data_IF_525625646316
#
_entry.id   IF_525625646316
#
_cell.length_a   1.000
_cell.length_b   1.000
_cell.length_c   1.000
_cell.angle_alpha   90.00
_cell.angle_beta   90.00
_cell.angle_gamma   90.00
#
_symmetry.space_group_name_H-M   'P 1'
#
loop_
_entity.id
_entity.type
_entity.pdbx_description
1 polymer ?
#
# COMPACT_ATOMS: atom_id res chain seq x y z
N UNK A 1 5.94 -3.11 1.18
CA UNK A 1 4.93 -3.77 1.80
C UNK A 1 4.48 -5.39 1.25
N UNK A 2 4.22 -6.34 -0.15
CA UNK A 2 3.97 -7.13 -0.76
C UNK A 2 5.29 -8.06 0.10
N UNK A 3 6.32 -7.66 -0.59
CA UNK A 3 7.71 -8.15 -0.85
C UNK A 3 7.97 -9.12 0.55
N UNK A 4 7.53 -8.01 1.94
CA UNK A 4 7.80 -7.86 3.12
C UNK A 4 6.87 -9.02 3.88
N UNK A 5 5.18 -8.47 3.19
CA UNK A 5 4.97 -9.70 3.13
C UNK A 5 4.81 -11.22 3.17
N UNK A 6 5.56 -11.37 2.51
CA UNK A 6 5.93 -12.64 1.41
C UNK A 6 7.05 -13.28 1.89
N UNK A 7 8.01 -12.66 2.15
CA UNK A 7 9.42 -13.19 3.12
C UNK A 7 8.87 -13.45 4.33
N UNK A 8 8.34 -12.59 5.16
CA UNK A 8 7.92 -12.85 6.37
C UNK A 8 7.20 -14.18 6.73
N UNK A 9 6.09 -14.27 5.56
CA UNK A 9 4.36 -15.20 6.01
C UNK A 9 5.06 -15.86 4.98
N UNK A 10 5.86 -16.16 4.44
CA UNK A 10 5.63 -17.47 2.52
C UNK A 10 4.76 -16.20 2.24
N UNK A 11 4.55 -17.32 0.43
CA UNK A 11 3.57 -16.89 -0.40
C UNK A 11 1.87 -16.82 -0.07
N UNK A 12 1.58 -17.61 1.22
CA UNK A 12 0.52 -17.51 1.67
C UNK A 12 0.16 -16.07 1.98
N UNK A 13 0.84 -15.70 2.83
CA UNK A 13 0.58 -14.08 2.83
C UNK A 13 -0.26 -13.82 2.14
N UNK A 14 -0.21 -13.59 0.68
CA UNK A 14 -0.82 -13.06 -0.44
C UNK A 14 -2.13 -13.75 -0.61
N UNK A 15 -2.32 -14.91 -0.28
CA UNK A 15 -4.14 -15.52 -0.06
C UNK A 15 -4.63 -14.22 0.92
N UNK A 16 -4.23 -14.52 2.49
CA UNK A 16 -4.64 -13.51 3.69
C UNK A 16 -4.78 -11.99 3.05
N UNK A 17 -3.87 -11.50 2.39
CA UNK A 17 -3.82 -10.19 1.69
C UNK A 17 -5.57 -9.76 1.33
N UNK A 18 -5.62 -11.37 0.11
CA UNK A 18 -7.13 -10.98 -0.68
C UNK A 18 -8.06 -11.00 0.34
N UNK A 19 -8.19 -11.58 1.24
CA UNK A 19 -9.44 -11.97 2.17
C UNK A 19 -9.59 -10.71 2.88
N UNK A 20 -8.41 -9.83 3.43
CA UNK A 20 -8.54 -8.38 4.34
C UNK A 20 -8.75 -7.39 3.56
N UNK A 21 -8.71 -7.43 2.08
CA UNK A 21 -9.10 -6.56 1.01
C UNK A 21 -10.76 -6.54 0.85
N UNK A 22 -11.39 -7.64 0.62
CA UNK A 22 -12.60 -8.03 0.60
C UNK A 22 -13.45 -7.29 1.94
N UNK A 23 -12.61 -7.44 3.13
CA UNK A 23 -13.12 -7.06 4.56
C UNK A 23 -13.04 -5.31 4.07
N UNK A 24 -12.39 -4.91 3.78
CA UNK A 24 -11.11 -3.69 3.67
C UNK A 24 -11.65 -2.74 2.78
N UNK A 25 -12.54 -3.41 1.60
CA UNK A 25 -13.37 -2.24 0.58
C UNK A 25 -14.58 -1.97 1.57
N UNK A 26 -15.08 -2.93 2.76
CA UNK A 26 -16.49 -2.45 3.07
C UNK A 26 -16.49 -1.45 4.44
N UNK A 27 -15.25 -1.24 4.85
CA UNK A 27 -14.48 -0.60 5.90
C UNK A 27 -14.23 0.61 5.12
N UNK A 28 -13.73 1.07 4.21
CA UNK A 28 -12.93 1.74 3.66
C UNK A 28 -14.30 2.64 3.28
N UNK A 29 -15.38 2.01 2.53
CA UNK A 29 -16.53 2.33 2.12
C UNK A 29 -17.32 3.31 3.03
N UNK A 30 -17.49 3.00 4.52
CA UNK A 30 -17.98 3.62 5.52
C UNK A 30 -17.15 4.52 5.99
N UNK A 31 -15.98 4.13 6.08
CA UNK A 31 -14.77 5.62 6.73
C UNK A 31 -15.16 6.73 5.53
N UNK A 32 -14.97 6.46 4.51
CA UNK A 32 -14.97 7.59 3.66
C UNK A 32 -16.45 8.43 3.31
N UNK A 33 -17.48 7.18 3.24
CA UNK A 33 -18.67 7.72 3.68
C UNK A 33 -19.07 8.53 4.53
N UNK A 34 -18.46 8.69 6.02
CA UNK A 34 -19.24 9.17 6.96
C UNK A 34 -18.02 10.38 7.22
N UNK A 35 -16.93 10.37 6.46
CA UNK A 35 -16.12 11.43 6.50
C UNK A 35 -16.70 12.85 5.73
N UNK A 36 -17.29 12.06 4.65
CA UNK A 36 -18.00 13.40 3.94
C UNK A 36 -19.63 13.78 4.15
N UNK A 37 -20.31 13.01 5.11
CA UNK A 37 -21.31 13.07 5.62
C UNK A 37 -21.42 14.12 7.11
N UNK A 38 -19.90 14.11 7.75
CA UNK A 38 -19.86 14.67 8.91
C UNK A 38 -18.97 16.01 8.56
N UNK A 39 -18.01 16.06 7.72
CA UNK A 39 -16.99 17.03 7.36
C UNK A 39 -17.45 18.45 7.51
N UNK A 40 -16.63 19.59 7.80
CA UNK A 40 -17.54 20.73 8.21
C UNK A 40 -16.43 21.17 7.55
N UNK A 41 -17.07 22.77 6.96
CA UNK A 41 -16.09 23.73 6.79
C UNK A 41 -15.08 24.60 7.78
N UNK A 42 -13.76 24.62 7.79
CA UNK A 42 -12.69 25.29 8.60
C UNK A 42 -13.24 27.00 8.27
N UNK A 43 -12.26 27.65 9.22
CA UNK A 43 -12.49 29.08 8.70
C UNK A 43 -12.19 29.41 7.81
N UNK A 44 -11.13 29.06 7.03
CA UNK A 44 -10.36 29.39 5.95
C UNK A 44 -11.33 29.27 4.46
N UNK A 45 -11.88 28.60 5.14
CA UNK A 45 -13.23 28.00 4.05
C UNK A 45 -12.95 26.00 3.34
N UNK A 46 -11.79 25.80 3.98
CA UNK A 46 -11.30 24.45 3.39
C UNK A 46 -12.58 23.38 4.35
N UNK A 47 -12.56 22.10 3.45
CA UNK A 47 -13.56 20.94 3.98
C UNK A 47 -12.36 20.58 4.92
N UNK A 48 -12.95 20.20 6.28
CA UNK A 48 -12.12 19.21 6.93
C UNK A 48 -12.93 17.79 7.68
N UNK A 49 -12.94 17.51 7.91
CA UNK A 49 -13.43 15.66 8.43
C UNK A 49 -12.23 14.29 8.44
N UNK A 50 -12.69 13.50 8.94
CA UNK A 50 -12.26 12.22 9.20
C UNK A 50 -12.84 11.61 10.48
N UNK A 51 -12.34 10.39 11.12
CA UNK A 51 -12.96 9.96 12.53
C UNK A 51 -12.89 10.41 13.40
N UNK A 52 -12.31 11.92 13.59
CA UNK A 52 -12.22 13.10 14.71
C UNK A 52 -13.50 13.54 14.47
N UNK A 53 -14.16 13.84 13.58
CA UNK A 53 -15.30 14.73 12.90
C UNK A 53 -16.60 13.96 13.09
N UNK A 54 -16.62 12.64 12.31
CA UNK A 54 -17.82 12.07 12.73
C UNK A 54 -18.11 10.92 13.87
N UNK A 55 -16.48 10.67 14.45
CA UNK A 55 -16.90 10.24 16.27
C UNK A 55 -17.59 11.46 17.13
N UNK A 56 -17.44 12.67 17.04
CA UNK A 56 -17.89 14.21 17.64
C UNK A 56 -19.31 14.51 17.30
N UNK A 57 -19.77 14.41 16.00
CA UNK A 57 -20.52 14.67 15.74
C UNK A 57 -21.58 13.63 15.78
N UNK A 58 -21.42 12.46 14.71
CA UNK A 58 -22.28 11.53 14.89
C UNK A 58 -22.46 10.43 16.12
N UNK A 59 -21.39 10.37 16.93
CA UNK A 59 -21.27 9.83 18.55
C UNK A 59 -21.95 10.43 19.26
N UNK A 60 -21.30 12.31 19.26
CA UNK A 60 -21.74 12.92 20.41
C UNK A 60 -20.58 12.47 21.46
N UNK A 61 -19.34 11.84 21.19
CA UNK A 61 -18.07 11.71 22.09
C UNK A 61 -16.79 12.35 21.92
N UNK A 62 -16.95 13.55 22.25
CA UNK A 62 -15.80 14.64 22.06
C UNK A 62 -14.69 14.16 22.93
N UNK A 63 -14.54 13.59 23.67
CA UNK A 63 -13.42 13.00 24.42
C UNK A 63 -12.54 12.02 23.38
N UNK A 64 -13.59 11.13 22.99
CA UNK A 64 -12.95 10.23 22.13
C UNK A 64 -12.56 10.65 20.53
N UNK A 65 -13.00 11.71 20.36
CA UNK A 65 -12.71 12.48 18.94
C UNK A 65 -11.21 13.07 19.47
N UNK A 66 -11.31 13.76 20.19
CA UNK A 66 -9.54 14.42 20.73
C UNK A 66 -8.81 13.62 20.87
N UNK A 67 -8.76 12.26 21.34
CA UNK A 67 -8.01 11.16 21.50
C UNK A 67 -7.38 10.51 19.99
N UNK A 68 -8.75 10.12 19.42
CA UNK A 68 -8.06 9.89 18.01
C UNK A 68 -7.29 11.08 17.31
N UNK A 69 -7.31 12.34 17.46
CA UNK A 69 -6.93 13.44 16.59
C UNK A 69 -5.71 13.24 17.32
N UNK A 70 -5.40 12.97 18.86
CA UNK A 70 -4.19 13.13 19.46
C UNK A 70 -2.98 11.81 19.11
N UNK A 71 -3.78 10.69 18.58
CA UNK A 71 -2.94 9.82 18.36
C UNK A 71 -2.60 9.63 16.43
N UNK A 72 -3.85 10.30 16.09
CA UNK A 72 -3.32 10.95 14.53
C UNK A 72 -2.05 12.06 14.33
N UNK A 73 -2.19 12.47 15.31
CA UNK A 73 -0.80 13.16 15.23
C UNK A 73 0.39 13.17 15.63
N UNK A 74 0.43 12.05 16.32
CA UNK A 74 1.72 10.96 16.69
C UNK A 74 2.13 10.14 16.02
N UNK A 75 1.13 9.28 15.03
CA UNK A 75 1.61 8.49 14.03
C UNK A 75 2.18 9.38 12.66
N UNK A 76 1.43 10.77 12.41
CA UNK A 76 2.06 11.43 11.22
C UNK A 76 3.44 12.19 11.91
N UNK A 77 3.62 12.40 12.95
CA UNK A 77 4.92 12.77 13.70
C UNK A 77 6.02 11.31 13.61
N UNK A 78 5.49 10.31 14.39
CA UNK A 78 6.70 9.19 14.79
C UNK A 78 5.92 8.12 14.12
N UNK A 79 5.04 7.98 13.08
CA UNK A 79 4.78 6.85 12.41
C UNK A 79 5.45 6.25 11.52
N UNK A 80 5.03 4.89 10.62
CA UNK A 80 5.96 4.28 9.50
C UNK A 80 5.19 4.97 8.31
N UNK A 81 4.83 6.16 8.58
CA UNK A 81 3.82 6.49 6.90
C UNK A 81 4.92 7.35 5.61
N UNK A 82 5.71 7.93 6.22
CA UNK A 82 6.69 8.17 5.19
C UNK A 82 8.16 7.82 4.75
N UNK A 83 8.81 7.24 6.14
CA UNK A 83 9.86 6.68 6.09
C UNK A 83 10.33 5.50 5.08
N UNK A 84 9.15 4.37 5.18
CA UNK A 84 9.59 3.08 4.27
C UNK A 84 9.12 3.88 2.74
N UNK A 85 8.71 4.75 2.46
CA UNK A 85 8.07 4.97 0.51
C UNK A 85 9.71 5.81 0.61
N UNK A 86 10.39 6.65 1.26
CA UNK A 86 11.52 7.29 1.40
C UNK A 86 12.44 6.33 0.73
N UNK A 87 12.82 5.84 1.91
CA UNK A 87 14.12 4.40 2.15
C UNK A 87 13.86 3.82 1.23
N UNK A 88 12.43 2.98 0.23
CA UNK A 88 12.36 2.57 -0.71
C UNK A 88 12.97 3.32 -1.90
N UNK A 89 12.67 4.42 -2.04
CA UNK A 89 12.94 5.36 -3.74
C UNK A 89 14.56 5.33 -3.25
N UNK A 90 14.87 5.64 -2.24
CA UNK A 90 16.46 6.25 -2.29
C UNK A 90 17.50 5.00 -2.51
N UNK A 91 17.12 3.82 -1.80
CA UNK A 91 17.53 2.29 -2.36
C UNK A 91 17.39 1.81 -3.80
N UNK A 92 15.99 2.37 -4.08
CA UNK A 92 16.10 1.83 -5.95
C UNK A 92 16.95 3.03 -6.63
N UNK A 93 17.25 3.90 -5.96
CA UNK A 93 17.77 4.79 -7.03
C UNK A 93 19.48 4.58 -6.67
N UNK A 94 19.17 4.11 -5.69
CA UNK A 94 21.13 3.63 -5.36
C UNK A 94 21.44 2.43 -6.16
N UNK A 95 20.42 1.42 -6.07
CA UNK A 95 20.88 0.12 -6.81
C UNK A 95 20.47 0.04 -8.36
N UNK A 96 19.94 0.85 -8.64
CA UNK A 96 19.64 0.90 -10.48
C UNK A 96 20.38 1.98 -10.83
N UNK A 97 20.74 3.18 -10.21
CA UNK A 97 21.57 4.32 -11.16
C UNK A 97 23.09 4.70 -10.17
N UNK A 98 23.15 4.32 -9.02
CA UNK A 98 24.51 4.18 -8.42
C UNK A 98 24.26 5.78 -7.77
N UNK A 99 23.32 6.21 -7.89
CA UNK A 99 23.28 7.12 -7.12
C UNK A 99 23.20 7.56 -5.62
N UNK A 100 23.93 8.28 -4.81
CA UNK A 100 23.87 8.14 -3.39
C UNK A 100 22.61 8.62 -2.82
N UNK A 101 22.10 8.27 -1.73
CA UNK A 101 20.89 7.90 -1.12
C UNK A 101 21.13 9.40 -0.52
N UNK A 102 22.04 10.00 -0.33
CA UNK A 102 21.28 11.73 0.07
C UNK A 102 21.05 12.25 -0.86
N UNK A 103 21.34 12.64 -2.05
CA UNK A 103 21.10 13.21 -3.72
C UNK A 103 20.06 13.11 -3.55
N UNK A 104 19.25 11.86 -3.56
CA UNK A 104 17.98 10.77 -4.08
C UNK A 104 17.13 11.58 -3.10
N UNK A 105 17.10 11.76 -1.01
CA UNK A 105 16.79 11.89 -0.67
C UNK A 105 16.84 13.58 -0.50
N UNK A 106 17.90 14.31 -0.66
CA UNK A 106 17.46 15.86 -0.77
C UNK A 106 16.65 16.27 -2.19
N UNK A 107 16.94 15.61 -3.46
CA UNK A 107 16.01 15.96 -4.24
C UNK A 107 14.21 15.61 -4.38
N UNK A 108 14.29 14.58 -3.74
CA UNK A 108 12.49 14.01 -3.12
C UNK A 108 12.38 15.09 -1.48
N UNK A 109 12.97 15.32 -0.93
CA UNK A 109 12.52 16.50 -0.02
C UNK A 109 11.93 17.64 -0.85
N UNK A 110 12.74 18.21 -1.42
CA UNK A 110 12.28 19.49 -1.62
C UNK A 110 11.24 19.64 -2.95
N UNK A 111 11.16 18.49 -3.41
CA UNK A 111 9.75 18.56 -4.52
C UNK A 111 8.77 18.03 -3.69
N UNK A 112 9.14 17.43 -2.72
CA UNK A 112 7.72 17.21 -1.71
C UNK A 112 7.12 17.79 -1.00
N UNK A 113 8.39 19.21 -0.72
CA UNK A 113 8.23 20.73 0.12
C UNK A 113 7.42 21.39 -0.84
N UNK A 114 7.80 21.60 -2.24
CA UNK A 114 7.14 22.49 -3.68
C UNK A 114 5.95 22.15 -3.42
N UNK A 115 5.08 20.82 -3.24
CA UNK A 115 4.10 20.36 -3.55
C UNK A 115 3.05 20.50 -2.12
N UNK A 116 3.65 20.26 -0.85
CA UNK A 116 3.28 20.02 0.12
C UNK A 116 2.72 21.74 0.31
N UNK A 117 3.49 22.68 0.32
CA UNK A 117 3.33 23.89 0.46
C UNK A 117 2.22 24.94 0.00
N UNK A 118 1.82 23.44 -1.37
CA UNK A 118 0.62 24.73 -2.23
C UNK A 118 -0.48 24.25 -1.52
N UNK A 119 -0.44 23.31 -0.12
CA UNK A 119 -1.63 22.68 0.07
C UNK A 119 -2.19 21.72 -0.50
N UNK A 120 -3.75 21.00 0.28
CA UNK A 120 -4.30 20.21 -0.53
C UNK A 120 -4.42 19.90 -1.96
N UNK A 121 -4.94 21.25 -2.67
CA UNK A 121 -5.11 21.21 -3.89
C UNK A 121 -3.85 20.88 -4.98
N UNK A 122 -2.69 21.32 -3.92
CA UNK A 122 -1.75 21.09 -5.24
C UNK A 122 -1.33 19.81 -5.27
N UNK A 123 -1.72 18.83 -3.64
CA UNK A 123 -1.57 17.55 -3.34
C UNK A 123 -2.06 16.83 -4.34
N UNK A 124 -3.26 16.77 -4.62
CA UNK A 124 -4.86 16.68 -5.48
C UNK A 124 -4.21 16.38 -6.11
N UNK A 125 -3.85 17.71 -7.30
CA UNK A 125 -3.43 18.11 -8.85
C UNK A 125 -2.05 16.92 -9.16
N UNK A 126 -0.92 17.08 -8.29
CA UNK A 126 0.32 16.59 -8.44
C UNK A 126 0.30 14.86 -8.38
N UNK A 127 -0.90 14.55 -7.79
CA UNK A 127 -1.26 12.84 -7.19
C UNK A 127 -1.71 12.49 -8.57
N UNK A 128 -2.87 13.37 -9.20
CA UNK A 128 -3.93 13.12 -9.89
C UNK A 128 -3.35 12.87 -11.60
N UNK A 129 -1.90 13.30 -11.39
CA UNK A 129 -1.13 13.18 -13.03
C UNK A 129 -0.13 11.75 -12.28
N UNK A 130 0.75 11.91 -11.71
CA UNK A 130 1.90 10.87 -10.95
C UNK A 130 1.21 9.51 -11.09
N UNK A 131 -0.01 9.25 -9.92
CA UNK A 131 -0.38 7.92 -9.89
C UNK A 131 -0.93 7.14 -10.95
N UNK A 132 -1.77 7.77 -11.85
CA UNK A 132 -2.04 7.12 -12.59
C UNK A 132 -0.67 6.53 -13.77
N UNK A 133 0.07 7.30 -14.24
CA UNK A 133 1.38 6.77 -15.30
C UNK A 133 2.31 5.98 -14.22
N UNK A 134 2.38 6.09 -12.85
CA UNK A 134 3.08 5.43 -12.16
C UNK A 134 2.45 3.66 -12.39
N UNK A 135 0.70 3.76 -11.43
CA UNK A 135 0.19 2.80 -11.81
C UNK A 135 -0.04 1.51 -13.30
N UNK A 136 -0.04 2.47 -13.80
CA UNK A 136 -0.09 2.29 -15.86
C UNK A 136 1.22 1.32 -16.18
N UNK A 137 2.50 2.15 -15.51
CA UNK A 137 3.06 1.42 -15.72
C UNK A 137 3.85 0.40 -15.27
N UNK A 138 3.72 0.05 -14.09
CA UNK A 138 3.40 -0.60 -12.86
C UNK A 138 3.00 -1.89 -13.74
N UNK A 139 1.71 -1.52 -13.77
CA UNK A 139 0.69 -2.64 -14.54
C UNK A 139 0.89 -3.62 -15.62
N UNK A 140 1.31 -2.64 -16.99
CA UNK A 140 1.89 -3.14 -17.84
C UNK A 140 3.47 -4.01 -18.23
N UNK A 141 4.02 -3.67 -16.84
CA UNK A 141 5.26 -4.52 -16.82
C UNK A 141 5.13 -5.49 -16.04
N UNK A 142 4.28 -5.62 -15.06
CA UNK A 142 4.16 -6.50 -14.32
C UNK A 142 3.37 -7.95 -15.41
N UNK A 143 2.09 -7.01 -16.61
CA UNK A 143 1.66 -8.36 -16.97
C UNK A 143 2.34 -8.71 -18.24
N UNK A 144 3.65 -8.23 -18.46
CA UNK A 144 4.63 -8.45 -18.91
C UNK A 144 5.52 -9.48 -18.71
N UNK A 145 5.79 -9.79 -17.41
CA UNK A 145 6.44 -10.67 -16.90
C UNK A 145 5.44 -12.05 -16.84
N UNK A 146 4.50 -11.66 -16.47
CA UNK A 146 3.33 -13.11 -16.17
C UNK A 146 3.06 -12.92 -17.58
N UNK A 147 3.11 -12.71 -18.86
CA UNK A 147 2.90 -13.27 -19.73
C UNK A 147 3.98 -14.32 -20.33
N UNK A 148 5.21 -13.29 -20.12
CA UNK A 148 6.36 -14.26 -20.40
C UNK A 148 6.86 -15.44 -19.61
N UNK A 149 6.41 -15.68 -18.57
CA UNK A 149 6.63 -16.79 -17.48
C UNK A 149 4.77 -17.17 -17.23
N UNK A 150 4.13 -17.62 -18.07
CA UNK A 150 2.93 -17.73 -17.96
C UNK A 150 2.99 -19.22 -17.63
N UNK A 151 3.66 -20.13 -18.22
CA UNK A 151 3.81 -21.95 -17.86
C UNK A 151 3.86 -21.88 -16.40
N UNK A 152 4.45 -21.21 -15.88
CA UNK A 152 4.55 -20.68 -13.91
C UNK A 152 3.40 -20.11 -12.93
N UNK A 153 2.82 -19.94 -14.14
CA UNK A 153 1.45 -18.92 -12.98
C UNK A 153 0.60 -19.96 -12.81
N UNK A 154 0.26 -20.99 -12.80
CA UNK A 154 -0.75 -22.19 -12.11
C UNK A 154 -0.19 -22.97 -10.87
N UNK A 155 1.16 -22.60 -11.05
CA UNK A 155 1.88 -23.84 -9.88
C UNK A 155 2.04 -22.74 -9.07
N UNK A 156 2.30 -21.17 -9.55
CA UNK A 156 2.26 -20.00 -8.80
C UNK A 156 0.92 -19.65 -8.20
N UNK A 157 -0.01 -19.67 -8.35
CA UNK A 157 -0.96 -19.55 -7.69
C UNK A 157 -1.24 -21.11 -6.91
N UNK A 158 -1.25 -22.64 -7.18
CA UNK A 158 -1.29 -23.15 -6.25
C UNK A 158 -0.58 -23.09 -4.67
N UNK A 159 0.77 -22.65 -5.35
CA UNK A 159 1.39 -22.43 -4.06
C UNK A 159 0.66 -21.77 -2.65
N UNK A 160 0.79 -20.28 -3.42
CA UNK A 160 -0.44 -18.88 -2.67
C UNK A 160 -1.15 -19.75 -1.79
N UNK A 161 -2.11 -20.79 -2.74
CA UNK A 161 -3.35 -20.85 -2.12
C UNK A 161 -2.78 -22.39 -0.82
N UNK A 162 -1.52 -23.29 -1.23
CA UNK A 162 -1.37 -24.29 -0.56
C UNK A 162 -0.86 -24.02 0.74
N UNK A 163 0.30 -22.56 0.86
CA UNK A 163 0.98 -22.54 1.30
C UNK A 163 -0.14 -21.41 2.51
N UNK A 164 -1.10 -20.86 2.36
CA UNK A 164 -1.77 -20.49 3.25
C UNK A 164 -2.57 -20.94 4.59
N UNK A 165 -2.35 -22.37 4.30
CA UNK A 165 -3.17 -23.16 5.30
C UNK A 165 -2.41 -24.11 5.80
N UNK A 166 -1.38 -24.40 4.85
CA UNK A 166 0.19 -25.24 5.05
C UNK A 166 1.43 -25.16 5.86
N UNK A 167 1.57 -25.40 6.98
CA UNK A 167 2.97 -25.01 7.18
C UNK A 167 3.98 -25.28 5.99
N UNK A 168 4.67 -24.33 5.27
CA UNK A 168 5.74 -24.98 4.95
C UNK A 168 6.93 -24.60 5.94
N UNK A 169 7.76 -26.09 5.69
CA UNK A 169 8.97 -25.90 6.20
C UNK A 169 9.96 -25.68 4.95
N UNK A 170 10.90 -24.05 5.32
CA UNK A 170 11.60 -23.52 4.29
C UNK A 170 11.96 -24.18 3.11
N UNK A 171 12.09 -24.45 1.98
CA UNK A 171 12.96 -24.85 1.05
C UNK A 171 14.25 -24.57 1.25
N UNK A 172 14.92 -25.09 1.76
CA UNK A 172 16.70 -25.10 2.07
C UNK A 172 16.76 -23.95 3.26
N UNK A 173 16.33 -23.71 3.89
CA UNK A 173 16.21 -22.25 4.49
C UNK A 173 15.94 -22.62 6.13
N UNK A 174 16.46 -22.04 7.20
CA UNK A 174 16.20 -22.29 8.35
C UNK A 174 14.76 -21.77 9.08
N UNK A 175 13.98 -21.18 8.54
CA UNK A 175 12.95 -20.71 8.85
C UNK A 175 11.40 -21.25 8.18
N UNK A 176 10.67 -22.29 9.32
CA UNK A 176 9.43 -22.43 8.58
C UNK A 176 8.43 -21.43 8.81
N UNK A 177 7.61 -21.39 7.95
CA UNK A 177 6.59 -20.42 7.89
C UNK A 177 5.33 -21.22 8.17
N UNK A 178 4.61 -20.65 9.61
CA UNK A 178 3.39 -20.86 9.46
C UNK A 178 2.10 -20.31 9.44
N UNK A 179 1.37 -21.05 9.30
CA UNK A 179 0.07 -20.41 8.93
C UNK A 179 -0.37 -19.09 9.64
N UNK A 180 0.30 -19.06 10.94
CA UNK A 180 -0.11 -18.21 11.69
C UNK A 180 0.71 -16.76 11.25
N UNK A 181 1.96 -17.28 11.30
CA UNK A 181 2.54 -15.46 10.47
C UNK A 181 2.29 -15.24 8.90
N UNK A 182 1.63 -16.32 8.18
CA UNK A 182 1.16 -16.45 6.64
C UNK A 182 -0.18 -15.46 7.11
N UNK A 183 -0.96 -15.65 8.00
CA UNK A 183 -2.12 -14.60 8.32
C UNK A 183 -1.88 -12.97 9.04
N UNK A 184 -0.60 -13.39 9.83
CA UNK A 184 -0.45 -11.99 10.45
C UNK A 184 0.27 -11.15 9.40
N UNK A 185 1.53 -11.53 8.91
CA UNK A 185 2.38 -10.82 7.64
C UNK A 185 0.99 -10.08 6.53
N UNK A 186 0.38 -10.88 6.17
CA UNK A 186 -0.63 -10.64 4.85
C UNK A 186 -1.79 -9.99 5.59
N UNK A 187 -2.15 -10.11 6.44
CA UNK A 187 -3.31 -8.82 7.22
C UNK A 187 -2.72 -7.74 7.58
N UNK A 188 -1.17 -7.90 8.27
CA UNK A 188 -0.97 -6.19 8.30
C UNK A 188 -0.74 -5.49 6.84
N UNK A 189 0.61 -6.05 6.89
CA UNK A 189 0.57 -5.62 4.60
C UNK A 189 -0.86 -5.20 4.22
N UNK A 190 -1.83 -6.05 4.15
CA UNK A 190 -2.71 -5.59 3.20
C UNK A 190 -3.80 -4.17 3.82
N UNK A 191 -3.71 -4.20 4.98
CA UNK A 191 -4.51 -3.12 5.79
C UNK A 191 -3.49 -1.64 5.74
N UNK A 192 -2.27 -2.13 5.91
CA UNK A 192 -1.24 -1.17 5.65
C UNK A 192 -1.27 -0.12 4.36
N UNK A 193 -1.32 -1.28 3.38
CA UNK A 193 -1.35 -0.93 1.24
C UNK A 193 -2.58 0.17 1.24
N UNK A 194 -3.42 -0.61 2.09
CA UNK A 194 -4.93 -0.22 1.35
C UNK A 194 -5.75 1.06 2.24
N UNK A 195 -5.24 1.26 3.42
CA UNK A 195 -4.94 2.02 4.33
C UNK A 195 -6.94 1.80 5.27
N UNK A 196 -7.22 0.66 4.78
CA UNK A 196 -8.51 0.77 5.76
C UNK A 196 -8.34 0.36 7.10
N UNK A 197 -9.72 1.08 7.54
CA UNK A 197 -9.46 0.82 9.24
C UNK A 197 -8.26 1.86 9.98
N UNK A 198 -7.36 2.38 8.88
CA UNK A 198 -6.57 3.20 9.81
C UNK A 198 -6.79 4.59 10.17
N UNK A 199 -7.70 5.12 9.49
CA UNK A 199 -8.46 6.54 9.91
C UNK A 199 -7.58 7.88 8.73
N UNK A 200 -6.77 7.15 8.37
CA UNK A 200 -5.81 8.52 7.27
C UNK A 200 -6.65 8.98 6.00
N UNK A 201 -7.20 7.81 5.59
CA UNK A 201 -7.75 7.76 4.22
C UNK A 201 -9.34 8.92 4.00
N UNK A 202 -9.91 8.55 5.37
CA UNK A 202 -11.43 9.20 5.62
C UNK A 202 -10.71 10.81 6.08
N UNK A 203 -9.80 11.23 6.47
CA UNK A 203 -9.02 12.73 6.51
C UNK A 203 -8.87 12.71 4.98
N UNK A 204 -8.51 12.28 3.90
CA UNK A 204 -8.34 12.42 2.54
C UNK A 204 -9.37 12.42 1.67
N UNK A 205 -10.41 12.26 2.29
CA UNK A 205 -12.05 11.93 1.41
C UNK A 205 -12.64 12.65 2.08
N UNK A 206 -12.76 13.75 3.01
CA UNK A 206 -13.23 14.51 3.43
C UNK A 206 -13.11 15.87 2.60
N UNK A 207 -11.56 16.64 2.10
CA UNK A 207 -11.87 17.49 0.94
C UNK A 207 -12.40 16.87 -0.64
N UNK A 208 -12.82 15.93 -1.00
CA UNK A 208 -13.10 15.72 -2.25
C UNK A 208 -14.59 16.26 -2.57
N UNK A 209 -14.44 16.50 -3.80
CA UNK A 209 -15.02 17.58 -4.57
C UNK A 209 -16.58 16.83 -4.67
N UNK A 210 -17.30 16.56 -3.60
CA UNK A 210 -18.85 15.80 -3.84
C UNK A 210 -19.56 16.12 -2.87
N UNK A 211 -20.48 16.45 -3.03
CA UNK A 211 -21.97 16.72 -2.01
C UNK A 211 -22.20 14.92 -1.60
N UNK A 212 -22.33 14.14 -2.76
CA UNK A 212 -22.79 13.01 -2.31
C UNK A 212 -21.77 11.62 -1.26
N UNK A 213 -21.98 11.46 -0.06
CA UNK A 213 -21.40 10.77 0.64
C UNK A 213 -21.26 9.02 -0.29
N UNK A 214 -22.12 9.21 -0.32
CA UNK A 214 -22.20 7.24 -0.77
C UNK A 214 -21.15 7.11 -2.23
N UNK A 215 -21.47 8.52 -2.49
CA UNK A 215 -20.46 8.18 -3.98
C UNK A 215 -19.11 8.33 -3.84
N UNK A 216 -18.62 9.43 -2.46
CA UNK A 216 -17.44 9.39 -2.26
C UNK A 216 -17.12 7.80 -1.09
N UNK A 217 -18.06 7.10 -0.65
CA UNK A 217 -17.82 5.81 -0.45
C UNK A 217 -17.27 4.57 -1.36
N UNK A 218 -18.38 4.47 -2.01
CA UNK A 218 -18.12 4.13 -3.54
C UNK A 218 -16.48 4.30 -4.40
N UNK A 219 -16.17 5.12 -4.64
CA UNK A 219 -15.19 5.76 -5.58
C UNK A 219 -13.71 5.19 -4.31
N UNK A 220 -13.97 5.26 -3.26
CA UNK A 220 -12.71 5.06 -2.05
C UNK A 220 -12.79 3.82 -2.01
N UNK A 221 -13.87 3.02 -1.79
CA UNK A 221 -13.57 1.30 -1.73
C UNK A 221 -13.07 0.73 -3.31
N UNK A 222 -12.80 1.00 -4.31
CA UNK A 222 -12.37 1.03 -5.40
C UNK A 222 -10.92 0.87 -5.46
N UNK A 223 -10.44 2.30 -4.95
CA UNK A 223 -9.20 2.46 -4.29
C UNK A 223 -8.76 1.23 -3.83
N UNK A 224 -8.82 0.25 -2.88
CA UNK A 224 -8.77 -0.70 -2.26
C UNK A 224 -8.71 -2.11 -3.10
N UNK A 225 -9.41 -2.23 -3.81
CA UNK A 225 -9.97 -2.97 -5.07
C UNK A 225 -8.55 -2.93 -6.17
N UNK A 226 -8.11 -1.88 -6.59
CA UNK A 226 -6.84 -1.44 -7.31
C UNK A 226 -6.05 -1.65 -7.08
N UNK A 227 -5.74 -1.34 -5.28
CA UNK A 227 -4.35 -1.59 -4.47
C UNK A 227 -3.96 -2.80 -4.34
N UNK A 228 -5.27 -3.66 -3.51
CA UNK A 228 -4.85 -5.04 -3.03
C UNK A 228 -5.11 -5.88 -4.09
N UNK A 229 -6.33 -6.09 -4.39
CA UNK A 229 -6.61 -7.30 -5.59
C UNK A 229 -5.67 -6.94 -7.06
N UNK A 230 -5.54 -6.07 -7.40
CA UNK A 230 -5.00 -6.17 -8.44
C UNK A 230 -3.07 -5.75 -8.20
N UNK A 231 -2.97 -4.74 -8.13
CA UNK A 231 -1.39 -4.38 -8.06
C UNK A 231 -0.96 -5.20 -6.56
N UNK A 232 -0.96 -5.61 -5.79
CA UNK A 232 -0.57 -6.70 -4.76
C UNK A 232 -0.65 -7.96 -5.33
N UNK A 233 -1.70 -8.08 -6.00
CA UNK A 233 -1.53 -9.72 -6.38
C UNK A 233 -0.65 -9.96 -7.63
N UNK A 234 -0.11 -8.50 -8.64
CA UNK A 234 0.39 -8.80 -9.21
C UNK A 234 1.72 -8.97 -9.28
N UNK A 235 1.82 -7.97 -7.95
CA UNK A 235 3.35 -8.20 -7.12
C UNK A 235 3.74 -9.21 -6.49
N UNK A 236 2.94 -10.08 -5.56
CA UNK A 236 3.15 -11.28 -5.43
C UNK A 236 3.38 -12.35 -6.25
N UNK A 237 2.47 -12.20 -7.48
CA UNK A 237 2.62 -13.77 -8.63
C UNK A 237 4.10 -13.11 -9.10
N UNK A 238 4.67 -11.76 -9.12
CA UNK A 238 5.85 -12.07 -9.87
C UNK A 238 7.03 -12.46 -8.82
N UNK A 239 6.79 -11.59 -7.58
CA UNK A 239 7.64 -12.69 -6.78
C UNK A 239 7.88 -13.78 -6.03
N UNK A 240 6.38 -14.82 -6.63
CA UNK A 240 6.51 -16.16 -6.65
C UNK A 240 7.12 -16.62 -7.67
N UNK A 241 6.57 -16.27 -8.69
CA UNK A 241 7.06 -17.01 -10.25
C UNK A 241 9.33 -16.88 -9.75
N UNK A 242 9.10 -15.47 -9.87
CA UNK A 242 10.87 -15.44 -9.92
C UNK A 242 11.43 -16.12 -8.84
N UNK A 243 10.92 -16.45 -7.67
CA UNK A 243 11.60 -17.07 -6.19
C UNK A 243 12.43 -15.74 -5.93
N UNK A 244 12.50 -14.67 -5.77
CA UNK A 244 12.84 -13.23 -5.22
C UNK A 244 12.39 -13.20 -3.65
N UNK A 245 11.61 -13.60 -3.62
CA UNK A 245 10.81 -13.61 -1.69
C UNK A 245 11.96 -14.89 -1.02
N UNK A 246 12.28 -15.86 -1.72
CA UNK A 246 13.32 -16.91 -0.83
C UNK A 246 14.68 -16.13 -0.53
N UNK A 247 15.13 -15.14 -1.25
CA UNK A 247 16.26 -14.69 -1.15
C UNK A 247 16.70 -14.17 0.04
N UNK A 248 17.61 -14.54 1.33
CA UNK A 248 18.03 -13.79 2.53
C UNK A 248 18.84 -12.44 2.46
N UNK A 249 19.51 -12.72 1.14
CA UNK A 249 20.58 -11.29 1.46
C UNK A 249 19.58 -9.91 0.61
N UNK A 250 17.87 -10.52 0.14
CA UNK A 250 17.88 -9.04 -0.37
C UNK A 250 16.36 -8.65 1.00
N UNK A 251 16.24 -7.52 0.93
CA UNK A 251 14.77 -7.07 1.84
C UNK A 251 14.42 -5.73 1.42
N UNK A 252 13.08 -5.30 2.05
CA UNK A 252 12.05 -4.34 1.58
C UNK A 252 11.87 -4.40 -0.03
N UNK A 253 12.46 -3.41 -0.28
CA UNK A 253 12.10 -2.55 -1.78
C UNK A 253 12.78 -3.73 -2.63
N UNK A 254 14.29 -4.36 -2.31
CA UNK A 254 15.32 -4.54 -3.22
C UNK A 254 14.65 -6.16 -3.74
N UNK A 255 14.11 -6.69 -2.85
CA UNK A 255 13.18 -7.85 -3.50
C UNK A 255 12.58 -7.96 -4.56
N UNK A 256 11.54 -6.94 -4.59
CA UNK A 256 10.42 -6.13 -5.95
C UNK A 256 11.33 -6.01 -6.89
N UNK A 257 12.20 -4.85 -7.00
CA UNK A 257 13.35 -4.33 -7.83
C UNK A 257 13.77 -5.94 -8.54
N UNK A 258 14.71 -6.74 -7.85
CA UNK A 258 15.22 -8.16 -8.58
C UNK A 258 14.60 -8.86 -8.94
N UNK A 259 13.19 -8.98 -8.35
CA UNK A 259 11.75 -9.89 -8.99
C UNK A 259 11.58 -9.31 -10.34
N UNK A 260 11.78 -8.44 -10.44
CA UNK A 260 11.06 -7.57 -11.52
C UNK A 260 12.54 -7.47 -13.01
N UNK A 261 13.39 -7.17 -12.32
CA UNK A 261 14.45 -7.43 -13.27
C UNK A 261 15.08 -8.96 -13.79
N UNK A 262 14.33 -9.69 -12.89
CA UNK A 262 14.56 -11.13 -13.37
C UNK A 262 13.66 -11.62 -14.29
N UNK A 263 12.34 -11.22 -13.68
CA UNK A 263 11.15 -11.48 -14.38
C UNK A 263 11.42 -11.08 -16.13
N UNK A 264 11.90 -9.86 -16.47
CA UNK A 264 11.79 -9.28 -18.09
C UNK A 264 13.32 -10.28 -18.25
N UNK A 265 13.88 -10.64 -17.81
CA UNK A 265 14.97 -11.39 -18.57
C UNK A 265 16.37 -10.21 -18.58
N UNK A 266 17.88 -10.72 -18.34
CA UNK A 266 18.70 -9.96 -17.86
C UNK A 266 18.81 -8.92 -19.73
N UNK A 267 18.40 -9.08 -20.42
CA UNK A 267 18.43 -7.80 -21.62
C UNK A 267 17.79 -6.95 -21.55
N UNK A 268 16.88 -6.67 -20.25
CA UNK A 268 16.03 -5.17 -20.23
C UNK A 268 15.61 -5.16 -18.20
N UNK A 269 16.92 -5.74 -18.06
CA UNK A 269 16.85 -5.61 -16.05
C UNK A 269 18.02 -5.04 -15.84
N UNK A 270 18.79 -4.54 -16.53
CA UNK A 270 20.02 -3.71 -16.32
C UNK A 270 19.62 -2.11 -16.48
#
# INVERSE_FOLDING_TARGET
>A
GVATAVQAGGPGAIFWMWLVALLGMATKYAECLLAVKYRVRDKYGFMAGGPMYYIERGLGIKWLAKLFALFGVLVAFFGIGTFPQINAITHAMQDTFNVPVIITATVVTVLVAMIILGGVRRIATASSVIVPFMAIGYVATSIIILVVNYDKLPAAIALIIHSAFNPQAALGGAVGFTVMKAIQSGVARGIFSNESGLGSAPIAAAAAQTKEPVRQGLISMTGTFLDTIIVCTMTGLVLVITGAWSNPELSGASVTNYAFAQGLGTSFGA
#
